data_IF_912983876317
#
_entry.id   IF_912983876317
#
_cell.length_a   1.000
_cell.length_b   1.000
_cell.length_c   1.000
_cell.angle_alpha   90.00
_cell.angle_beta   90.00
_cell.angle_gamma   90.00
#
_symmetry.space_group_name_H-M   'P 1'
#
loop_
_entity.id
_entity.type
_entity.pdbx_description
1 polymer ?
#
# COMPACT_ATOMS: atom_id res chain seq x y z
N UNK A 1 -1.01 -14.55 20.04
CA UNK A 1 -1.76 -13.18 20.17
C UNK A 1 -1.04 -13.01 21.39
N UNK A 2 0.13 -12.24 20.98
CA UNK A 2 1.13 -11.91 22.27
C UNK A 2 0.84 -9.77 23.25
N UNK A 3 -0.21 -9.19 22.04
CA UNK A 3 -0.42 -8.18 22.40
C UNK A 3 -1.71 -7.50 23.19
N UNK A 4 -1.59 -6.72 24.19
CA UNK A 4 -2.95 -5.97 24.41
C UNK A 4 -3.02 -4.64 23.56
N UNK A 5 -4.79 -4.20 22.80
CA UNK A 5 -4.92 -3.31 22.28
C UNK A 5 -4.19 -1.91 21.56
N UNK A 6 -3.43 -1.52 22.65
CA UNK A 6 -2.47 -0.63 22.71
C UNK A 6 -1.61 -0.87 22.43
N UNK A 7 -0.74 -2.28 22.46
CA UNK A 7 0.87 -2.99 22.10
C UNK A 7 0.69 -2.75 20.43
N UNK A 8 -0.74 -3.70 19.92
CA UNK A 8 -0.40 -4.07 18.62
C UNK A 8 -0.17 -2.53 17.65
N UNK A 9 -1.15 -0.92 18.05
CA UNK A 9 -0.82 0.01 17.47
C UNK A 9 0.69 0.53 17.75
N UNK A 10 1.30 0.58 18.96
CA UNK A 10 2.52 0.47 19.00
C UNK A 10 3.18 -0.24 17.55
N UNK A 11 3.34 -1.52 17.48
CA UNK A 11 4.07 -2.35 16.76
C UNK A 11 3.60 -2.14 15.26
N UNK A 12 2.74 -1.68 15.10
CA UNK A 12 2.18 -1.41 13.76
C UNK A 12 2.80 0.14 13.50
N UNK A 13 2.62 0.88 14.44
CA UNK A 13 3.09 2.15 13.63
C UNK A 13 5.09 2.23 13.85
N UNK A 14 5.34 1.44 14.64
CA UNK A 14 7.10 1.89 14.52
C UNK A 14 7.33 0.60 13.35
N UNK A 15 6.91 -0.65 13.14
CA UNK A 15 6.97 -1.44 11.81
C UNK A 15 6.48 -0.49 10.71
N UNK A 16 5.39 0.20 10.43
CA UNK A 16 5.63 1.11 9.76
C UNK A 16 6.91 2.30 8.97
N UNK A 17 7.67 2.15 9.85
CA UNK A 17 9.21 2.99 9.64
C UNK A 17 9.78 2.65 8.49
N UNK A 18 9.61 1.00 8.45
CA UNK A 18 10.50 0.30 7.21
C UNK A 18 9.71 0.69 6.08
N UNK A 19 8.75 1.08 5.80
CA UNK A 19 8.22 1.44 4.20
C UNK A 19 8.64 3.16 4.20
N UNK A 20 8.64 3.97 5.04
CA UNK A 20 9.29 5.27 5.03
C UNK A 20 10.43 5.54 4.84
N UNK A 21 11.51 4.54 5.30
CA UNK A 21 12.72 3.94 5.32
C UNK A 21 13.14 3.62 4.05
N UNK A 22 12.19 2.46 2.73
CA UNK A 22 12.34 2.25 1.77
C UNK A 22 12.09 3.06 0.71
N UNK A 23 10.71 4.30 0.90
CA UNK A 23 10.20 5.11 0.33
C UNK A 23 11.49 6.49 0.17
N UNK A 24 12.28 7.20 1.69
CA UNK A 24 12.97 7.93 1.71
C UNK A 24 13.89 7.53 2.44
N UNK A 25 15.03 6.64 1.67
CA UNK A 25 16.41 5.86 1.96
C UNK A 25 17.01 7.10 2.20
N UNK A 26 17.78 7.33 3.02
CA UNK A 26 18.55 8.61 3.17
C UNK A 26 20.23 8.25 2.72
N UNK A 27 20.81 6.93 2.35
CA UNK A 27 21.86 6.52 1.93
C UNK A 27 21.82 6.62 0.21
N UNK A 28 20.50 6.67 0.20
CA UNK A 28 20.41 6.67 -1.42
C UNK A 28 19.86 8.12 -2.02
N UNK A 29 20.26 9.46 -1.03
CA UNK A 29 19.61 10.73 -1.48
C UNK A 29 18.38 10.83 -1.59
N UNK A 30 17.60 9.80 -0.92
CA UNK A 30 16.18 10.04 -1.01
C UNK A 30 15.15 9.27 -2.14
N UNK A 31 16.48 8.83 -3.14
CA UNK A 31 15.80 8.30 -4.32
C UNK A 31 15.43 6.61 -3.90
N UNK A 32 14.35 6.48 -3.31
CA UNK A 32 13.78 5.27 -2.71
C UNK A 32 12.69 5.26 -3.95
N UNK A 33 12.35 3.42 -3.56
CA UNK A 33 11.00 2.94 -4.57
C UNK A 33 9.44 3.55 -3.98
N UNK A 34 8.72 3.20 -4.51
CA UNK A 34 7.12 3.84 -4.35
C UNK A 34 6.53 2.73 -2.90
N UNK A 35 7.36 1.79 -2.45
CA UNK A 35 6.92 1.16 -1.27
C UNK A 35 5.78 0.05 -1.68
N UNK A 36 5.70 0.03 -2.31
CA UNK A 36 4.08 -1.12 -2.71
C UNK A 36 4.59 -2.17 -1.95
N UNK A 37 5.91 -2.83 -2.41
CA UNK A 37 5.97 -4.48 -1.77
C UNK A 37 6.37 -4.41 -0.84
N UNK A 38 7.23 -3.32 -0.23
CA UNK A 38 7.00 -3.46 1.77
C UNK A 38 5.66 -3.03 1.71
N UNK A 39 4.74 -2.44 1.16
CA UNK A 39 3.71 -2.08 2.15
C UNK A 39 2.87 -3.77 1.84
N UNK A 40 3.00 -4.58 0.64
CA UNK A 40 2.14 -5.73 0.98
C UNK A 40 2.62 -6.81 2.22
N UNK A 41 3.98 -6.62 2.30
CA UNK A 41 5.09 -7.70 3.09
C UNK A 41 4.31 -6.80 4.83
N UNK A 42 3.89 -5.79 4.85
CA UNK A 42 3.74 -5.26 6.20
C UNK A 42 2.23 -5.37 6.41
N UNK A 43 1.56 -5.31 5.68
CA UNK A 43 0.08 -5.63 5.78
C UNK A 43 0.02 -7.04 6.09
N UNK A 44 0.56 -8.39 4.82
CA UNK A 44 0.25 -9.31 5.41
C UNK A 44 0.75 -9.89 7.12
N UNK A 45 2.22 -9.24 7.66
CA UNK A 45 2.03 -9.34 8.61
C UNK A 45 1.14 -8.89 9.85
N UNK A 46 0.37 -7.77 10.01
CA UNK A 46 -0.87 -7.38 10.60
C UNK A 46 -1.55 -8.53 10.41
N UNK A 47 -2.41 -9.06 9.21
CA UNK A 47 -3.63 -9.78 9.14
C UNK A 47 -3.22 -10.03 7.59
N UNK A 48 -2.36 -11.41 7.50
CA UNK A 48 -2.95 -12.02 6.18
C UNK A 48 -4.13 -11.63 4.88
N UNK A 49 -5.44 -11.73 6.05
CA UNK A 49 -6.68 -11.28 5.26
C UNK A 49 -6.34 -10.24 4.46
N UNK A 50 -5.64 -8.93 5.07
CA UNK A 50 -5.21 -8.10 4.28
C UNK A 50 -4.83 -7.51 3.23
N UNK A 51 -3.34 -8.72 3.20
CA UNK A 51 -2.68 -8.75 2.29
C UNK A 51 -2.91 -9.86 1.09
N UNK A 52 -3.91 -10.62 1.29
CA UNK A 52 -4.74 -11.36 -0.03
C UNK A 52 -6.31 -10.17 -0.11
N UNK A 53 -6.60 -9.27 0.34
CA UNK A 53 -7.67 -8.31 -0.61
C UNK A 53 -6.42 -7.50 -1.30
N UNK A 54 -5.29 -7.10 -0.81
CA UNK A 54 -4.57 -6.17 -1.76
C UNK A 54 -4.20 -6.73 -2.65
N UNK A 55 -4.09 -8.52 -2.91
CA UNK A 55 -3.39 -8.90 -3.57
C UNK A 55 -4.15 -9.12 -5.04
N UNK A 56 -5.57 -9.67 -4.69
CA UNK A 56 -6.59 -9.93 -5.53
C UNK A 56 -6.86 -8.61 -5.77
N UNK A 57 -7.13 -7.53 -5.28
CA UNK A 57 -7.76 -6.49 -6.16
C UNK A 57 -6.51 -6.06 -6.80
N UNK A 58 -5.40 -5.95 -6.98
CA UNK A 58 -3.99 -5.58 -7.62
C UNK A 58 -4.38 -6.70 -8.87
N UNK A 59 -4.30 -7.75 -8.64
CA UNK A 59 -4.00 -8.96 -9.74
C UNK A 59 -5.68 -8.65 -10.70
N UNK A 60 -6.65 -8.42 -9.55
CA UNK A 60 -8.13 -7.89 -11.15
C UNK A 60 -7.63 -6.53 -11.64
N UNK A 61 -7.20 -5.32 -11.42
CA UNK A 61 -7.18 -4.91 -12.04
C UNK A 61 -6.10 -4.98 -13.09
N UNK A 62 -4.75 -5.59 -12.90
CA UNK A 62 -3.76 -5.87 -13.54
C UNK A 62 -4.29 -6.77 -14.63
N UNK A 63 -4.73 -7.69 -14.29
CA UNK A 63 -5.13 -8.58 -15.13
C UNK A 63 -6.21 -7.61 -16.51
N UNK A 64 -7.08 -6.79 -16.36
CA UNK A 64 -8.41 -6.19 -17.44
C UNK A 64 -7.43 -4.70 -17.70
N UNK A 65 -6.51 -4.27 -16.99
CA UNK A 65 -6.27 -2.61 -17.62
C UNK A 65 -4.98 -2.69 -18.22
N UNK A 66 -4.26 -3.79 -17.69
CA UNK A 66 -2.68 -4.12 -17.99
C UNK A 66 -1.67 -3.12 -17.91
N UNK A 67 -2.04 -2.13 -16.41
CA UNK A 67 -1.10 -0.96 -16.03
C UNK A 67 -1.08 -1.65 -14.32
N UNK A 68 0.36 -1.89 -14.20
CA UNK A 68 0.94 -2.28 -12.96
C UNK A 68 0.78 -0.89 -11.33
N UNK A 69 0.65 -0.10 -12.33
CA UNK A 69 1.00 1.29 -11.20
C UNK A 69 -0.36 1.88 -11.47
N UNK A 70 -1.88 1.19 -12.25
CA UNK A 70 -2.97 1.46 -12.30
C UNK A 70 -3.92 0.74 -10.85
N UNK A 71 -3.28 -0.57 -11.14
CA UNK A 71 -3.74 -1.89 -10.20
C UNK A 71 -3.26 -1.39 -8.63
N UNK A 72 -2.11 -0.83 -8.34
CA UNK A 72 -1.33 -0.49 -7.24
C UNK A 72 -2.10 0.49 -6.87
N UNK A 73 -2.58 1.72 -7.50
CA UNK A 73 -3.14 3.24 -6.81
C UNK A 73 -4.89 2.69 -6.43
N UNK A 74 -5.30 1.43 -7.26
CA UNK A 74 -6.79 1.23 -6.89
C UNK A 74 -6.92 0.10 -5.27
N UNK A 75 -5.66 -0.60 -5.36
CA UNK A 75 -5.59 -1.44 -4.10
C UNK A 75 -5.10 -0.84 -2.66
N UNK A 76 -4.44 0.33 -3.04
CA UNK A 76 -4.17 0.73 -2.15
C UNK A 76 -5.26 1.82 -1.23
N UNK A 77 -6.42 2.15 -2.34
CA UNK A 77 -7.69 2.88 -2.05
C UNK A 77 -8.51 1.50 -1.45
N UNK A 78 -8.34 0.41 -2.12
CA UNK A 78 -9.78 -0.56 -1.83
C UNK A 78 -9.75 -1.02 -0.61
N UNK A 79 -8.17 -0.98 0.20
CA UNK A 79 -7.62 -1.82 1.08
C UNK A 79 -8.04 -1.18 2.66
N UNK A 80 -7.73 0.43 2.92
CA UNK A 80 -8.62 1.20 4.10
C UNK A 80 -9.91 1.33 3.65
N UNK A 81 -10.65 1.26 2.80
CA UNK A 81 -11.99 1.55 2.22
C UNK A 81 -12.63 -0.25 2.58
N UNK A 82 -12.22 -1.22 2.57
CA UNK A 82 -12.87 -2.33 2.82
C UNK A 82 -12.49 -2.67 4.19
N UNK A 83 -11.62 -2.32 4.99
CA UNK A 83 -11.63 -2.25 6.33
C UNK A 83 -12.13 -1.37 7.06
N UNK A 84 -12.68 -0.48 6.63
CA UNK A 84 -13.64 0.53 6.81
C UNK A 84 -15.15 -0.07 7.16
N UNK A 85 -15.60 -0.43 6.16
CA UNK A 85 -16.53 -1.29 5.88
C UNK A 85 -16.98 -2.58 6.67
N UNK A 86 -15.77 -3.16 6.88
CA UNK A 86 -15.45 -4.28 7.67
C UNK A 86 -15.29 -4.27 9.52
N UNK A 87 -15.54 -2.95 10.01
CA UNK A 87 -15.36 -2.22 11.18
C UNK A 87 -14.39 -2.58 11.69
N UNK A 88 -13.29 -2.65 11.38
CA UNK A 88 -11.60 -2.97 11.82
C UNK A 88 -11.41 -2.08 12.46
N UNK A 89 -10.36 -2.70 13.05
CA UNK A 89 -9.72 -1.52 14.36
C UNK A 89 -9.64 -0.11 13.51
N UNK A 90 -10.12 0.78 14.09
CA UNK A 90 -10.06 2.03 14.10
C UNK A 90 -8.94 2.87 13.29
N UNK A 91 -7.39 2.74 14.74
CA UNK A 91 -6.59 3.23 14.27
C UNK A 91 -5.53 2.48 13.64
N UNK A 92 -5.50 1.41 13.74
CA UNK A 92 -4.86 0.71 12.77
C UNK A 92 -5.44 0.70 11.11
N UNK A 93 -6.60 1.10 10.73
CA UNK A 93 -7.37 1.58 9.61
C UNK A 93 -6.82 3.22 9.35
N UNK A 94 -6.84 3.72 10.15
CA UNK A 94 -6.07 4.90 10.20
C UNK A 94 -5.07 5.38 9.41
N UNK A 95 -4.18 4.15 10.63
CA UNK A 95 -2.38 4.21 10.08
C UNK A 95 -2.29 3.50 8.89
N UNK A 96 -3.11 2.59 8.16
CA UNK A 96 -3.08 1.97 6.98
C UNK A 96 -3.18 3.31 5.48
N UNK A 97 -4.23 3.15 6.04
CA UNK A 97 -5.20 5.19 5.49
C UNK A 97 -3.55 6.12 4.89
N UNK A 98 -3.49 6.39 6.10
CA UNK A 98 -2.31 7.01 5.83
C UNK A 98 -0.89 6.74 4.94
N UNK A 99 -0.54 5.59 5.51
CA UNK A 99 0.18 5.36 4.64
C UNK A 99 0.46 5.04 2.96
N UNK A 100 -1.01 4.38 3.12
CA UNK A 100 -1.71 4.35 1.40
C UNK A 100 -1.50 6.23 0.78
N UNK A 101 -1.53 6.81 1.57
CA UNK A 101 -1.67 8.09 0.90
C UNK A 101 -0.02 8.56 0.64
N UNK A 102 0.81 8.32 1.51
CA UNK A 102 2.48 8.01 1.43
C UNK A 102 2.59 7.90 -0.18
N UNK A 103 2.12 6.05 -0.07
CA UNK A 103 2.23 5.86 -1.92
C UNK A 103 2.00 6.01 -2.67
N UNK A 104 0.85 6.27 -2.44
CA UNK A 104 -0.29 7.40 -4.00
C UNK A 104 0.05 8.76 -3.85
N UNK A 105 1.42 9.30 -2.95
CA UNK A 105 1.94 10.70 -3.46
C UNK A 105 2.76 10.29 -4.25
N UNK A 106 3.85 9.21 -3.59
CA UNK A 106 4.94 8.33 -4.28
C UNK A 106 4.27 8.11 -6.35
N UNK A 107 2.92 7.88 -6.60
CA UNK A 107 2.87 7.61 -7.42
C UNK A 107 2.14 8.54 -8.49
N UNK A 108 2.42 10.15 -8.30
CA UNK A 108 2.31 10.88 -9.26
C UNK A 108 3.02 10.87 -10.61
N UNK A 109 3.98 10.59 -10.81
CA UNK A 109 4.56 10.39 -11.41
C UNK A 109 3.93 9.47 -12.56
N UNK A 110 3.28 8.42 -12.03
CA UNK A 110 2.54 7.13 -12.84
C UNK A 110 1.16 7.98 -13.24
N UNK A 111 0.09 8.71 -12.71
CA UNK A 111 -1.06 9.40 -12.63
C UNK A 111 -0.52 9.75 -13.66
N UNK A 112 -0.28 11.08 -13.95
CA UNK A 112 0.39 12.08 -15.06
C UNK A 112 0.29 11.24 -16.70
N UNK A 113 1.22 10.16 -16.23
CA UNK A 113 1.41 9.39 -17.73
C UNK A 113 0.27 8.38 -17.89
N UNK A 114 -0.34 8.01 -16.82
CA UNK A 114 -1.91 6.94 -17.23
C UNK A 114 -3.11 8.32 -17.92
N UNK A 115 -2.89 9.34 -17.09
CA UNK A 115 -3.71 10.24 -17.83
C UNK A 115 -3.49 10.42 -19.65
N UNK A 116 -2.54 10.80 -19.40
CA UNK A 116 -1.43 11.53 -20.88
C UNK A 116 -1.22 9.90 -21.29
N UNK A 117 -2.13 8.82 -21.48
CA UNK A 117 -2.28 7.54 -22.04
C UNK A 117 -0.43 7.09 -22.69
N UNK A 118 0.76 7.71 -21.77
CA UNK A 118 1.96 7.32 -21.93
C UNK A 118 2.72 6.38 -20.81
N UNK A 119 1.72 5.31 -19.61
CA UNK A 119 1.81 4.59 -19.15
C UNK A 119 2.04 3.01 -20.08
N UNK A 120 3.61 2.78 -19.48
CA UNK A 120 3.90 0.95 -19.91
C UNK A 120 2.69 0.29 -19.46
N UNK A 121 2.29 -0.18 -20.04
CA UNK A 121 1.37 -1.60 -20.13
C UNK A 121 2.28 -3.32 -19.84
N UNK A 122 1.92 -4.22 -18.94
CA UNK A 122 2.24 -5.20 -17.98
C UNK A 122 2.29 -6.19 -20.17
N UNK A 123 3.13 -7.10 -20.15
CA UNK A 123 3.40 -7.75 -21.11
C UNK A 123 3.42 -8.85 -20.72
N UNK A 124 2.21 -9.71 -20.95
CA UNK A 124 1.75 -11.09 -20.67
C UNK A 124 2.59 -11.70 -21.56
#
# INVERSE_FOLDING_TARGET
>A
YFFTNSSELIVCAISSLTILGHIFPIWLKFKGGKGVATYIGYIFAINYIFGLIFIFSWLFIALIKKYSSLASIVSLIILPLSLYVMQFNKDINLLLLFISIIILIKHYSNILRLFNKTESKIKF
#
